data_IF_215794562895
#
_entry.id   IF_215794562895
#
_cell.length_a   1.000
_cell.length_b   1.000
_cell.length_c   1.000
_cell.angle_alpha   90.00
_cell.angle_beta   90.00
_cell.angle_gamma   90.00
#
_symmetry.space_group_name_H-M   'P 1'
#
loop_
_entity.id
_entity.type
_entity.pdbx_description
1 polymer ?
#
# COMPACT_ATOMS: atom_id res chain seq x y z
N UNK A 1 -10.26 5.89 -9.31
CA UNK A 1 -10.23 6.49 -8.02
C UNK A 1 -11.54 6.46 -7.31
N UNK A 2 -12.11 5.33 -6.74
CA UNK A 2 -13.32 5.16 -6.10
C UNK A 2 -13.63 3.72 -5.44
N UNK A 3 -14.26 3.82 -3.45
CA UNK A 3 -14.26 2.85 -3.66
C UNK A 3 -13.35 2.53 -2.26
N UNK A 4 -12.40 2.77 -1.36
CA UNK A 4 -11.65 2.70 -0.59
C UNK A 4 -12.18 3.90 0.90
N UNK A 5 -12.90 3.18 1.46
CA UNK A 5 -13.08 3.88 3.09
C UNK A 5 -11.79 4.06 3.94
N UNK A 6 -10.74 3.55 3.69
CA UNK A 6 -9.27 3.89 4.22
C UNK A 6 -9.01 4.55 4.05
N UNK A 7 -9.25 5.83 3.18
CA UNK A 7 -8.92 7.05 2.81
C UNK A 7 -9.07 8.21 3.60
N UNK A 8 -10.05 7.87 4.45
CA UNK A 8 -10.66 8.59 5.42
C UNK A 8 -10.30 8.57 6.58
N UNK A 9 -9.31 7.68 7.23
CA UNK A 9 -8.95 7.06 8.35
C UNK A 9 -7.40 7.51 8.45
N UNK A 10 -6.86 8.22 7.36
CA UNK A 10 -5.37 8.10 7.54
C UNK A 10 -5.20 9.06 8.65
N UNK A 11 -4.05 8.36 9.28
CA UNK A 11 -3.24 9.46 10.68
C UNK A 11 -2.38 10.02 9.94
N UNK A 12 -2.51 11.26 11.09
CA UNK A 12 -1.83 12.58 10.83
C UNK A 12 -0.12 11.80 11.32
N UNK A 13 0.00 11.99 9.21
CA UNK A 13 2.03 11.95 9.37
C UNK A 13 2.07 10.52 8.52
N UNK A 14 0.68 10.05 7.76
CA UNK A 14 0.57 9.35 6.58
C UNK A 14 1.86 9.57 5.35
N UNK A 15 1.76 10.95 4.73
CA UNK A 15 2.68 11.21 3.81
C UNK A 15 4.01 10.48 4.46
N UNK A 16 4.82 10.92 5.35
CA UNK A 16 6.13 10.76 6.44
C UNK A 16 6.15 9.05 6.01
N UNK A 17 5.22 8.80 6.54
CA UNK A 17 5.04 6.96 6.52
C UNK A 17 5.06 6.35 5.24
N UNK A 18 4.72 6.47 4.46
CA UNK A 18 4.69 6.34 2.75
C UNK A 18 5.83 6.34 2.48
N UNK A 19 6.51 7.92 1.97
CA UNK A 19 7.65 8.20 2.20
C UNK A 19 8.70 6.96 2.82
N UNK A 20 8.67 6.81 3.50
CA UNK A 20 9.60 5.65 4.22
C UNK A 20 9.80 4.43 3.25
N UNK A 21 8.20 3.67 3.30
CA UNK A 21 8.17 2.76 2.97
C UNK A 21 8.24 2.60 1.55
N UNK A 22 8.39 3.63 0.75
CA UNK A 22 8.72 3.41 -0.36
C UNK A 22 10.04 3.79 -0.91
N UNK A 23 10.90 4.34 0.10
CA UNK A 23 12.28 4.53 0.45
C UNK A 23 12.52 3.00 0.49
N UNK A 24 12.33 1.84 1.68
CA UNK A 24 12.45 0.97 1.83
C UNK A 24 11.86 -0.08 0.97
N UNK A 25 11.52 0.02 0.13
CA UNK A 25 10.79 -1.10 -1.12
C UNK A 25 10.78 -0.20 -2.03
N UNK A 26 12.16 0.09 -2.85
CA UNK A 26 11.66 0.81 -3.91
C UNK A 26 11.44 -0.59 -5.27
N UNK A 27 11.69 -1.53 -4.98
CA UNK A 27 10.92 -2.28 -5.78
C UNK A 27 9.21 -2.93 -5.19
N UNK A 28 9.26 -3.58 -6.09
CA UNK A 28 7.14 -3.79 -5.78
C UNK A 28 7.78 -5.73 -4.84
N UNK A 29 7.14 -5.61 -3.78
CA UNK A 29 7.27 -6.32 -3.12
C UNK A 29 6.79 -7.65 -3.58
N UNK A 30 5.27 -7.41 -4.39
CA UNK A 30 4.23 -8.66 -4.77
C UNK A 30 5.42 -9.27 -6.27
N UNK A 31 6.06 -8.16 -7.03
CA UNK A 31 6.46 -8.92 -8.42
C UNK A 31 7.74 -9.25 -8.26
N UNK A 32 8.25 -8.26 -7.32
CA UNK A 32 10.27 -8.45 -7.74
C UNK A 32 10.77 -7.60 -8.47
N UNK A 33 10.02 -6.96 -9.91
CA UNK A 33 9.94 -6.49 -11.28
C UNK A 33 10.27 -4.81 -11.09
N UNK A 34 8.77 -4.38 -10.76
CA UNK A 34 8.89 -3.02 -11.36
C UNK A 34 8.71 -2.22 -10.00
N UNK A 35 9.12 -0.81 -10.49
CA UNK A 35 9.10 0.33 -9.00
C UNK A 35 7.82 -0.17 -8.40
N UNK A 36 8.31 0.37 -7.14
CA UNK A 36 6.77 0.59 -6.01
C UNK A 36 6.43 2.25 -6.27
N UNK A 37 5.07 2.16 -6.05
CA UNK A 37 4.60 3.93 -6.51
C UNK A 37 3.36 3.89 -5.30
N UNK A 38 3.07 2.68 -4.85
CA UNK A 38 1.87 2.53 -4.04
C UNK A 38 2.61 1.87 -2.82
N UNK A 39 1.73 2.52 -1.72
CA UNK A 39 2.00 2.00 -0.20
C UNK A 39 0.91 0.89 0.23
N UNK A 40 0.95 -0.03 0.48
CA UNK A 40 -0.15 -0.57 0.34
C UNK A 40 -0.29 -1.80 2.23
N UNK A 41 -1.22 -2.33 2.30
CA UNK A 41 -1.32 -3.18 3.81
C UNK A 41 -0.93 -4.17 3.67
N UNK A 42 0.00 -5.06 4.13
CA UNK A 42 0.40 -6.33 3.67
C UNK A 42 -0.57 -7.26 4.14
N UNK A 43 -1.56 -6.89 4.97
CA UNK A 43 -2.83 -8.00 5.59
C UNK A 43 -4.39 -7.12 5.01
N UNK A 44 -5.02 -7.42 4.09
CA UNK A 44 -5.83 -7.22 3.69
C UNK A 44 -6.88 -6.72 5.35
N UNK A 45 -7.91 -5.32 5.02
CA UNK A 45 -8.67 -4.95 6.01
C UNK A 45 -8.32 -4.64 7.37
N UNK A 46 -7.02 -4.49 7.72
CA UNK A 46 -6.22 -3.72 9.08
C UNK A 46 -6.30 -2.49 8.88
N UNK A 47 -6.80 -1.76 9.85
CA UNK A 47 -6.35 0.06 9.84
C UNK A 47 -4.82 -0.17 10.58
N UNK A 48 -4.31 -1.04 10.71
CA UNK A 48 -2.84 -1.32 10.92
C UNK A 48 -1.67 -0.34 10.27
N UNK A 49 -1.13 1.13 10.37
CA UNK A 49 -0.52 2.23 9.76
C UNK A 49 0.73 2.25 9.94
N UNK A 50 1.12 1.09 10.75
CA UNK A 50 2.54 0.57 11.14
C UNK A 50 3.56 0.18 10.25
N UNK A 51 4.56 0.83 9.79
CA UNK A 51 5.51 0.55 8.74
C UNK A 51 6.07 -0.65 8.42
N UNK A 52 6.05 -1.82 9.72
CA UNK A 52 6.30 -3.34 9.04
C UNK A 52 4.61 -3.66 8.85
N UNK A 53 3.59 -3.58 8.75
CA UNK A 53 2.53 -3.44 7.93
C UNK A 53 2.03 -3.20 6.66
N UNK A 54 3.23 -2.44 6.35
CA UNK A 54 2.80 -1.82 4.67
C UNK A 54 3.81 -2.07 4.06
N UNK A 55 3.90 -2.27 2.68
CA UNK A 55 4.64 -2.79 2.16
C UNK A 55 4.67 -1.89 0.80
N UNK A 56 5.60 -1.86 0.05
CA UNK A 56 5.76 -1.01 -1.88
C UNK A 56 5.40 -2.10 -2.40
N UNK A 57 4.51 -1.47 -2.95
CA UNK A 57 3.73 -2.12 -4.19
C UNK A 57 3.79 -1.20 -5.42
N UNK A 58 3.61 -2.01 -7.28
CA UNK A 58 3.34 -1.70 -8.30
C UNK A 58 1.91 -0.73 -8.58
N UNK A 59 1.50 -0.34 -9.74
CA UNK A 59 -0.06 0.25 -9.95
C UNK A 59 -0.73 -0.97 -9.96
N UNK A 60 -0.13 -2.02 -10.80
CA UNK A 60 -1.05 -3.14 -11.35
C UNK A 60 -1.24 -4.19 -10.08
N UNK A 61 0.19 -4.48 -9.67
CA UNK A 61 -0.23 -5.66 -8.23
C UNK A 61 -1.41 -4.84 -7.47
N UNK A 62 -1.10 -3.58 -6.98
CA UNK A 62 -1.91 -2.43 -5.87
C UNK A 62 -3.29 -3.27 -6.61
N UNK A 63 -3.68 -3.07 -7.97
CA UNK A 63 -5.17 -2.77 -8.93
C UNK A 63 -5.50 -4.64 -8.78
N UNK A 64 -4.93 -5.17 -8.53
CA UNK A 64 -5.20 -6.79 -9.02
C UNK A 64 -5.33 -7.09 -7.72
N UNK A 65 -4.75 -6.71 -6.58
CA UNK A 65 -4.83 -6.80 -5.07
C UNK A 65 -6.59 -5.89 -4.77
N UNK A 66 -6.56 -4.99 -4.87
CA UNK A 66 -7.72 -4.19 -4.53
C UNK A 66 -8.96 -4.92 -5.29
N UNK A 67 -8.90 -5.19 -6.44
CA UNK A 67 -10.29 -6.17 -7.06
C UNK A 67 -10.53 -6.97 -6.42
N UNK A 68 -9.57 -7.97 -5.88
CA UNK A 68 -9.68 -9.23 -5.27
C UNK A 68 -9.98 -8.84 -3.80
N UNK A 69 -9.77 -7.95 -3.41
CA UNK A 69 -10.68 -7.32 -2.04
C UNK A 69 -12.02 -6.65 -1.87
N UNK A 70 -12.02 -6.33 -3.16
CA UNK A 70 -13.64 -6.13 -3.24
C UNK A 70 -14.76 -6.98 -3.90
N UNK A 71 -14.43 -8.19 -3.57
CA UNK A 71 -15.31 -9.31 -3.57
C UNK A 71 -15.77 -9.99 -2.45
#
# INVERSE_FOLDING_TARGET
WAGSDRVRRLPSGWKKIRARVLERDPICELCGVRPSSHCDHIKAKTDDHRESQLQGVCAECHGRKSSAEGN
#
